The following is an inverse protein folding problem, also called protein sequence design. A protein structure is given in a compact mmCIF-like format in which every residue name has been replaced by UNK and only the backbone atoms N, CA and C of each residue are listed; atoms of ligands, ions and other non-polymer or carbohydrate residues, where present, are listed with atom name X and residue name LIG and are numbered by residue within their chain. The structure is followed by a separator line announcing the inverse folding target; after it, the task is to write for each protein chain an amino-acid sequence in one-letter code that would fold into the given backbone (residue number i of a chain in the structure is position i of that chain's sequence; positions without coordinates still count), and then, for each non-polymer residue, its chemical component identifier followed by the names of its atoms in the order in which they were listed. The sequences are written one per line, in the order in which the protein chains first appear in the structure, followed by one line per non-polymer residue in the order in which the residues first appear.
data_IF_220150745846
#
_entry.id   IF_220150745846
#
_cell.length_a   1.000
_cell.length_b   1.000
_cell.length_c   1.000
_cell.angle_alpha   90.00
_cell.angle_beta   90.00
_cell.angle_gamma   90.00
#
_symmetry.space_group_name_H-M   'P 1'
#
loop_
_entity.id
_entity.type
_entity.pdbx_description
1 polymer ?
#
# COMPACT_ATOMS: atom_id res chain seq x y z
N UNK A 1 -0.08 -7.66 9.56
CA UNK A 1 0.15 -6.40 9.42
C UNK A 1 1.83 -5.99 9.32
N UNK A 2 1.96 -5.26 7.97
CA UNK A 2 3.44 -4.74 8.28
C UNK A 2 3.31 -3.03 7.87
N UNK A 3 4.62 -2.71 8.42
CA UNK A 3 4.60 -1.41 9.25
C UNK A 3 5.65 -0.23 8.02
N UNK A 4 5.21 0.56 7.15
CA UNK A 4 5.96 0.96 6.41
C UNK A 4 6.32 2.67 6.43
N UNK A 5 7.63 3.06 6.52
CA UNK A 5 7.83 4.31 7.05
C UNK A 5 7.85 5.19 5.69
N UNK A 6 6.63 6.26 6.04
CA UNK A 6 6.34 6.91 4.82
C UNK A 6 7.71 7.91 4.73
N UNK A 7 8.04 8.18 3.57
CA UNK A 7 9.23 8.81 2.60
C UNK A 7 8.99 10.58 3.24
N UNK A 8 9.88 11.52 3.61
CA UNK A 8 9.80 12.75 4.21
C UNK A 8 9.07 13.72 3.34
N UNK A 9 9.48 12.71 1.95
CA UNK A 9 8.67 13.95 0.65
C UNK A 9 7.02 13.72 0.90
N UNK A 10 6.92 12.54 1.01
CA UNK A 10 5.38 12.35 1.09
C UNK A 10 4.65 12.90 2.93
N UNK A 11 5.39 13.42 3.76
CA UNK A 11 5.00 13.08 4.69
C UNK A 11 4.35 14.84 5.04
N UNK A 12 2.89 14.74 5.40
CA UNK A 12 2.05 15.70 6.16
C UNK A 12 3.23 16.40 6.79
N UNK A 13 2.96 18.12 7.48
CA UNK A 13 3.80 18.99 8.15
C UNK A 13 3.04 18.47 9.43
N UNK A 14 3.15 17.67 9.78
CA UNK A 14 2.51 17.30 11.08
C UNK A 14 3.68 16.98 12.62
N UNK A 15 4.31 17.60 13.18
CA UNK A 15 5.27 17.41 14.25
C UNK A 15 4.34 16.64 14.94
N UNK A 16 5.16 15.38 15.08
CA UNK A 16 4.63 14.34 16.55
C UNK A 16 3.92 12.98 16.07
N UNK A 17 3.30 12.33 15.29
CA UNK A 17 2.73 11.36 14.84
C UNK A 17 3.47 10.19 14.53
N UNK A 18 3.25 9.12 14.65
CA UNK A 18 3.74 7.68 14.19
C UNK A 18 4.06 8.02 12.39
N UNK A 19 4.66 8.65 11.83
CA UNK A 19 4.91 8.60 10.54
C UNK A 19 5.22 7.36 9.36
N UNK A 20 4.25 6.30 9.80
CA UNK A 20 4.44 5.15 9.06
C UNK A 20 2.62 5.03 8.51
N UNK A 21 2.30 4.44 7.58
CA UNK A 21 1.83 3.45 7.16
C UNK A 21 1.51 2.07 7.34
N UNK A 22 0.40 1.25 8.05
CA UNK A 22 0.51 -0.24 8.10
C UNK A 22 -0.28 -0.73 6.87
N UNK A 23 0.32 -1.73 6.21
CA UNK A 23 -0.64 -2.67 4.98
C UNK A 23 -0.97 -4.15 5.78
N UNK A 24 -2.10 -4.68 5.41
CA UNK A 24 -2.40 -5.93 5.17
C UNK A 24 -2.90 -6.24 4.27
N UNK A 25 -2.75 -7.40 3.34
CA UNK A 25 -2.88 -8.24 2.41
C UNK A 25 -3.79 -9.53 3.21
N UNK A 26 -5.18 -9.51 3.21
CA UNK A 26 -5.82 -10.68 3.37
C UNK A 26 -6.01 -11.50 2.06
N UNK A 27 -5.86 -12.89 2.38
CA UNK A 27 -5.74 -13.91 1.49
C UNK A 27 -6.10 -14.94 1.69
N UNK A 28 -7.42 -15.20 1.12
CA UNK A 28 -8.15 -16.39 0.97
C UNK A 28 -8.08 -17.31 -0.30
N UNK A 29 -8.05 -18.29 -0.41
CA UNK A 29 -7.77 -19.38 -1.51
C UNK A 29 -6.70 -19.08 -2.81
N UNK A 30 -5.94 -18.23 -2.44
CA UNK A 30 -4.72 -17.78 -3.27
C UNK A 30 -5.08 -16.47 -4.18
N UNK A 31 -6.08 -15.66 -3.42
CA UNK A 31 -6.74 -14.51 -4.02
C UNK A 31 -7.04 -13.49 -3.08
N UNK A 32 -6.58 -12.17 -3.02
CA UNK A 32 -6.94 -11.36 -1.95
C UNK A 32 -8.14 -11.06 -1.85
N UNK A 33 -8.71 -11.04 -0.16
CA UNK A 33 -10.09 -10.93 -0.04
C UNK A 33 -10.32 -9.77 0.39
N UNK A 34 -9.28 -9.05 1.36
CA UNK A 34 -9.37 -8.06 1.72
C UNK A 34 -8.13 -7.03 1.85
N UNK A 35 -7.97 -5.63 2.39
CA UNK A 35 -6.79 -5.33 2.53
C UNK A 35 -7.08 -3.74 3.37
N UNK A 36 -6.68 -4.14 4.35
CA UNK A 36 -6.28 -2.79 5.23
C UNK A 36 -5.18 -2.13 5.45
N UNK A 37 -5.39 -0.61 5.43
CA UNK A 37 -4.46 0.47 5.52
C UNK A 37 -5.05 0.72 6.34
N UNK A 38 -3.70 1.57 7.23
CA UNK A 38 -3.97 2.29 8.27
C UNK A 38 -2.89 3.63 8.15
N UNK A 39 -3.55 4.60 7.84
CA UNK A 39 -2.71 6.01 7.86
C UNK A 39 -2.54 6.14 9.19
N UNK A 40 -1.43 7.64 9.16
CA UNK A 40 -0.99 8.60 10.62
C UNK A 40 -2.21 9.25 10.47
N UNK A 41 -2.29 9.83 11.87
CA UNK A 41 -4.09 10.67 11.93
C UNK A 41 -3.50 11.86 11.25
N UNK A 42 -4.37 12.69 10.73
CA UNK A 42 -4.52 13.84 9.76
C UNK A 42 -4.13 13.49 8.39
N UNK A 43 -3.81 12.19 7.52
CA UNK A 43 -3.81 11.78 6.30
C UNK A 43 -4.98 11.29 6.20
N UNK A 44 -5.55 11.77 4.65
CA UNK A 44 -6.89 11.55 4.47
C UNK A 44 -6.67 11.49 3.09
N UNK A 45 -6.02 10.67 2.22
CA UNK A 45 -5.17 10.28 0.67
C UNK A 45 -5.99 8.84 0.16
N UNK A 46 -6.82 9.55 -0.57
CA UNK A 46 -7.47 8.48 -1.35
C UNK A 46 -6.79 7.46 -2.36
N UNK A 47 -5.55 7.77 -2.82
CA UNK A 47 -4.46 7.51 -3.56
C UNK A 47 -3.69 6.33 -2.65
N UNK A 48 -3.41 6.25 -1.40
CA UNK A 48 -3.65 5.12 -0.27
C UNK A 48 -4.49 4.03 -0.23
N UNK A 49 -5.60 4.09 -0.47
CA UNK A 49 -6.61 2.75 -0.51
C UNK A 49 -6.38 1.62 -1.86
N UNK A 50 -5.49 1.45 -1.64
CA UNK A 50 -5.27 -0.24 -2.62
C UNK A 50 -6.73 -1.28 -2.33
N UNK A 51 -7.24 -1.04 -1.53
CA UNK A 51 -8.61 -2.08 -1.70
C UNK A 51 -9.33 -1.93 -3.24
N UNK A 52 -9.87 -1.35 -3.57
CA UNK A 52 -10.28 -0.72 -4.81
C UNK A 52 -9.36 -1.34 -6.19
N UNK A 53 -8.19 -1.65 -5.92
CA UNK A 53 -7.51 -2.20 -7.21
C UNK A 53 -7.00 -3.21 -6.51
N UNK A 54 -6.18 -4.09 -5.64
CA UNK A 54 -6.12 -5.77 -5.17
C UNK A 54 -7.34 -6.60 -5.29
N UNK A 55 -8.31 -5.87 -4.44
CA UNK A 55 -9.52 -7.01 -3.85
C UNK A 55 -9.45 -7.84 -4.94
N UNK A 56 -9.90 -9.11 -4.87
CA UNK A 56 -9.71 -10.05 -6.37
C UNK A 56 -9.08 -10.68 -7.16
N UNK A 57 -7.83 -9.59 -6.98
CA UNK A 57 -6.36 -10.26 -7.70
C UNK A 57 -5.73 -11.20 -7.02
N UNK A 58 -5.61 -11.97 -7.93
CA UNK A 58 -4.56 -13.46 -7.31
C UNK A 58 -3.21 -13.06 -6.36
N UNK A 59 -3.43 -13.94 -5.25
CA UNK A 59 -2.00 -13.55 -4.24
C UNK A 59 -0.51 -14.19 -5.08
N UNK A 60 -0.39 -13.48 -6.06
CA UNK A 60 1.14 -13.76 -6.47
C UNK A 60 2.51 -12.34 -6.64
N UNK A 61 3.42 -12.71 -7.40
CA UNK A 61 4.46 -11.52 -7.66
C UNK A 61 4.34 -10.74 -8.71
N UNK A 62 3.01 -11.06 -9.29
CA UNK A 62 2.71 -10.01 -10.03
C UNK A 62 1.73 -9.26 -9.62
N UNK A 63 1.70 -9.03 -8.36
CA UNK A 63 0.49 -8.08 -7.72
C UNK A 63 0.95 -6.55 -7.62
N UNK A 64 2.54 -5.86 -7.27
CA UNK A 64 2.84 -4.66 -7.85
C UNK A 64 3.26 -4.28 -9.15
N UNK A 65 2.70 -5.13 -9.85
CA UNK A 65 2.52 -4.99 -10.94
C UNK A 65 1.15 -4.31 -11.87
N UNK A 66 0.25 -4.91 -11.01
CA UNK A 66 -1.31 -4.23 -10.99
C UNK A 66 -1.76 -3.19 -10.59
N UNK A 67 -0.45 -2.62 -9.55
CA UNK A 67 -0.93 -1.53 -8.64
C UNK A 67 -0.09 -0.69 -9.42
N UNK A 68 0.93 -0.48 -10.03
CA UNK A 68 1.83 -0.24 -11.26
C UNK A 68 0.93 0.69 -11.87
N UNK A 69 -0.31 -0.37 -12.44
CA UNK A 69 -0.88 -0.13 -13.77
C UNK A 69 -2.02 0.80 -13.58
N UNK A 70 -2.58 0.61 -12.12
CA UNK A 70 -3.98 0.88 -11.91
C UNK A 70 -3.24 2.26 -10.97
N UNK A 71 -2.44 2.92 -10.68
CA UNK A 71 -2.29 4.32 -10.42
C UNK A 71 -1.38 5.39 -10.91
N UNK A 72 -1.77 5.33 -12.54
CA UNK A 72 -1.35 6.10 -13.14
C UNK A 72 -1.16 7.51 -13.08
N UNK A 73 -2.16 7.79 -12.75
CA UNK A 73 -2.76 9.28 -12.20
C UNK A 73 -1.95 9.51 -10.82
N UNK A 74 -1.29 8.83 -9.86
CA UNK A 74 -0.97 9.45 -8.91
C UNK A 74 0.69 9.88 -9.08
N UNK A 75 1.28 10.45 -8.21
CA UNK A 75 2.73 11.13 -8.53
C UNK A 75 3.48 9.96 -8.56
N UNK A 76 4.65 9.95 -9.13
CA UNK A 76 5.83 8.70 -9.71
C UNK A 76 6.38 8.19 -8.15
N UNK A 77 6.39 9.31 -7.06
CA UNK A 77 7.05 9.32 -5.89
C UNK A 77 6.33 7.94 -4.89
N UNK A 78 5.12 8.72 -4.84
CA UNK A 78 3.90 8.05 -4.03
C UNK A 78 3.58 6.47 -4.67
N UNK A 79 3.98 6.79 -6.17
CA UNK A 79 3.06 5.15 -6.77
C UNK A 79 4.04 4.20 -6.33
N UNK A 80 5.75 4.91 -6.17
CA UNK A 80 6.85 4.03 -6.00
C UNK A 80 6.99 3.40 -4.76
N UNK A 81 6.23 4.36 -3.81
CA UNK A 81 6.40 3.98 -2.28
C UNK A 81 5.30 2.90 -2.34
N UNK A 82 3.90 2.74 -2.73
CA UNK A 82 2.72 1.75 -2.92
C UNK A 82 3.25 0.81 -3.28
N UNK A 83 3.88 0.78 -4.51
CA UNK A 83 4.68 -0.68 -4.92
C UNK A 83 5.78 -1.20 -4.39
N UNK A 84 6.37 -0.45 -3.32
CA UNK A 84 7.21 -1.04 -2.37
C UNK A 84 7.05 -2.14 -1.20
N UNK A 85 5.74 -1.00 -1.14
CA UNK A 85 5.00 -1.46 0.39
C UNK A 85 4.12 -3.02 -0.01
N UNK A 86 3.93 -2.91 -1.41
CA UNK A 86 3.05 -4.29 -1.43
C UNK A 86 4.45 -5.80 -2.03
N UNK A 87 5.08 -5.27 -2.59
CA UNK A 87 6.18 -6.00 -2.85
C UNK A 87 7.12 -6.41 -1.72
N UNK A 88 7.43 -5.38 -0.70
CA UNK A 88 8.12 -6.01 0.89
C UNK A 88 6.66 -7.15 1.50
N UNK A 89 5.28 -6.59 1.00
CA UNK A 89 4.10 -7.52 2.37
C UNK A 89 3.97 -9.11 1.19
N UNK A 90 4.33 -9.20 -0.22
CA UNK A 90 4.41 -10.17 -0.57
C UNK A 90 5.55 -11.24 -0.62
N UNK A 91 6.71 -10.42 -0.76
CA UNK A 91 8.31 -10.92 -0.68
C UNK A 91 7.99 -12.07 0.41
N UNK A 92 8.19 -11.40 1.60
CA UNK A 92 7.78 -12.46 3.09
C UNK A 92 7.12 -13.87 2.94
N UNK A 93 5.62 -13.57 1.95
CA UNK A 93 4.87 -15.06 2.00
C UNK A 93 5.33 -15.93 0.48
N UNK A 94 5.79 -15.36 -0.46
CA UNK A 94 5.18 -16.11 -2.00
C UNK A 94 6.64 -16.74 -2.56
#
# INVERSE_FOLDING_TARGET
MKKFHLPETLMPDISGSSLAIELELIVEKGYVSDVKITLPRGMLDPDYDLANILYGQPFTRELPFVVHKSLNEVPEEKRSFLIQCVEESIRDVV
#
